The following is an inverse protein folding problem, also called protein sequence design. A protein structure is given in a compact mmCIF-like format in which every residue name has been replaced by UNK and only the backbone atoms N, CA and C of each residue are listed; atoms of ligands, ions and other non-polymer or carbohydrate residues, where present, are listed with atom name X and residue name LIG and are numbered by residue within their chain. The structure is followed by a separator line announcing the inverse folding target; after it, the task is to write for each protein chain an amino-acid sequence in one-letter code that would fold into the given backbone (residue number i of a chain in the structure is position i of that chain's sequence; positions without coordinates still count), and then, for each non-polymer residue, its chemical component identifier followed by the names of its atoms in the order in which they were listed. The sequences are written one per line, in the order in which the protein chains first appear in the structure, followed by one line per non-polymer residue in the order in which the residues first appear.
data_IF_214806505406
#
_entry.id   IF_214806505406
#
_cell.length_a   1.000
_cell.length_b   1.000
_cell.length_c   1.000
_cell.angle_alpha   90.00
_cell.angle_beta   90.00
_cell.angle_gamma   90.00
#
_symmetry.space_group_name_H-M   'P 1'
#
loop_
_entity.id
_entity.type
_entity.pdbx_description
1 polymer ?
#
# COMPACT_ATOMS: atom_id res chain seq x y z
N UNK A 1 -5.13 4.39 9.75
CA UNK A 1 -5.94 5.10 9.84
C UNK A 1 -7.16 3.91 10.59
N UNK A 2 -7.39 2.39 10.24
CA UNK A 2 -7.63 1.41 11.12
C UNK A 2 -7.33 1.32 12.42
N UNK A 3 -5.68 1.32 12.50
CA UNK A 3 -5.03 1.55 13.94
C UNK A 3 -5.71 2.46 14.79
N UNK A 4 -6.07 3.78 14.42
CA UNK A 4 -7.04 3.80 16.32
C UNK A 4 -8.46 3.52 16.54
N UNK A 5 -9.35 2.54 15.81
CA UNK A 5 -10.04 1.74 16.30
C UNK A 5 -9.89 0.68 17.11
N UNK A 6 -8.42 0.09 16.51
CA UNK A 6 -7.71 -1.27 17.30
C UNK A 6 -7.25 -0.20 18.46
N UNK A 7 -6.42 0.55 18.50
CA UNK A 7 -5.82 1.12 19.73
C UNK A 7 -6.92 1.56 20.66
N UNK A 8 -7.93 1.82 20.16
CA UNK A 8 -9.08 2.46 21.32
C UNK A 8 -9.20 1.51 22.17
N UNK A 9 -9.76 0.31 21.59
CA UNK A 9 -9.93 -1.30 22.40
C UNK A 9 -9.19 -1.71 22.99
N UNK A 10 -7.87 -1.49 22.48
CA UNK A 10 -6.43 -2.30 23.47
C UNK A 10 -6.64 -1.10 24.91
N UNK A 11 -6.49 -0.18 24.68
CA UNK A 11 -6.85 0.90 25.69
C UNK A 11 -7.90 0.67 26.49
N UNK A 12 -8.93 0.64 25.74
CA UNK A 12 -10.65 -0.02 27.01
C UNK A 12 -10.10 -1.61 27.00
N UNK A 13 -8.83 -2.24 27.10
CA UNK A 13 -8.66 -3.80 27.43
C UNK A 13 -10.12 -4.52 27.07
N UNK A 14 -10.43 -4.54 26.22
CA UNK A 14 -11.75 -5.09 25.20
C UNK A 14 -10.93 -6.43 24.60
N UNK A 15 -10.66 -7.32 24.86
CA UNK A 15 -9.57 -7.87 23.99
C UNK A 15 -10.68 -8.79 22.84
N UNK A 16 -12.29 -9.30 22.76
CA UNK A 16 -12.54 -9.67 22.06
C UNK A 16 -13.10 -8.20 21.18
N UNK A 17 -13.45 -7.26 21.12
CA UNK A 17 -13.75 -6.24 20.34
C UNK A 17 -12.22 -5.74 19.46
N UNK A 18 -10.73 -5.79 20.05
CA UNK A 18 -9.63 -5.75 19.72
C UNK A 18 -9.69 -7.01 18.69
N UNK A 19 -9.95 -8.05 18.91
CA UNK A 19 -9.69 -9.07 17.77
C UNK A 19 -10.35 -8.89 16.94
N UNK A 20 -11.94 -8.73 17.15
CA UNK A 20 -13.11 -8.42 15.93
C UNK A 20 -12.12 -7.21 15.30
N UNK A 21 -11.88 -5.76 15.37
CA UNK A 21 -11.55 -4.84 14.92
C UNK A 21 -10.58 -4.88 14.36
N UNK A 22 -9.63 -6.29 14.34
CA UNK A 22 -8.12 -6.04 13.42
C UNK A 22 -8.52 -7.13 12.21
N UNK A 23 -9.48 -8.01 12.66
CA UNK A 23 -9.96 -9.27 12.23
C UNK A 23 -10.45 -8.31 10.87
N UNK A 24 -11.25 -7.45 11.36
CA UNK A 24 -12.47 -6.75 10.50
C UNK A 24 -11.95 -5.66 9.82
N UNK A 25 -10.72 -5.01 9.94
CA UNK A 25 -9.37 -4.02 9.39
C UNK A 25 -8.75 -4.92 8.30
N UNK A 26 -8.49 -6.21 8.48
CA UNK A 26 -7.97 -7.21 7.49
C UNK A 26 -8.41 -7.60 6.28
N UNK A 27 -9.67 -7.69 6.79
CA UNK A 27 -10.68 -8.59 5.78
C UNK A 27 -11.45 -7.17 4.55
N UNK A 28 -11.79 -5.98 5.62
CA UNK A 28 -11.83 -4.71 4.81
C UNK A 28 -10.50 -4.25 3.39
N UNK A 29 -9.29 -4.35 4.00
CA UNK A 29 -8.38 -3.96 3.06
C UNK A 29 -7.75 -4.83 1.87
N UNK A 30 -8.37 -6.38 2.35
CA UNK A 30 -8.40 -7.05 1.38
C UNK A 30 -9.32 -6.51 0.05
N UNK A 31 -10.90 -7.04 0.69
CA UNK A 31 -11.50 -6.34 -0.41
C UNK A 31 -11.72 -5.11 -0.54
N UNK A 32 -11.24 -4.02 -0.38
CA UNK A 32 -11.56 -3.12 -0.75
C UNK A 32 -9.77 -2.43 -2.00
N UNK A 33 -8.48 -3.30 -1.55
CA UNK A 33 -7.44 -3.29 -2.41
C UNK A 33 -7.56 -4.43 -3.60
N UNK A 34 -8.65 -5.57 -3.80
CA UNK A 34 -8.89 -5.87 -4.72
C UNK A 34 -9.99 -5.57 -5.94
N UNK A 35 -10.94 -4.28 -5.17
CA UNK A 35 -11.75 -3.98 -6.19
C UNK A 35 -10.87 -2.72 -6.79
N UNK A 36 -9.81 -2.19 -5.90
CA UNK A 36 -9.58 -1.01 -6.57
C UNK A 36 -8.31 -1.78 -7.69
N UNK A 37 -7.27 -2.84 -7.43
CA UNK A 37 -6.86 -3.57 -7.95
C UNK A 37 -7.50 -4.04 -9.70
N UNK A 38 -9.05 -4.75 -9.75
CA UNK A 38 -10.07 -4.67 -11.01
C UNK A 38 -9.66 -3.52 -11.87
N UNK A 39 -10.13 -2.27 -10.56
CA UNK A 39 -10.65 -1.32 -11.44
C UNK A 39 -9.65 0.25 -12.24
N UNK A 40 -7.83 -0.61 -11.33
CA UNK A 40 -6.93 0.00 -12.11
C UNK A 40 -6.24 -0.87 -13.45
N UNK A 41 -6.44 -2.17 -13.56
CA UNK A 41 -6.61 -2.98 -14.49
C UNK A 41 -7.65 -2.55 -15.88
N UNK A 42 -9.09 -2.77 -15.45
CA UNK A 42 -9.84 -2.19 -16.44
C UNK A 42 -9.77 -0.87 -17.19
N UNK A 43 -9.43 -0.22 -16.16
CA UNK A 43 -9.16 1.26 -16.69
C UNK A 43 -7.47 2.16 -16.53
N UNK A 44 -6.69 0.53 -16.83
CA UNK A 44 -5.18 1.57 -17.08
C UNK A 44 -4.94 2.72 -18.31
N UNK A 45 -5.18 2.21 -19.28
CA UNK A 45 -4.86 3.28 -20.47
C UNK A 45 -5.48 4.52 -20.11
N UNK A 46 -7.12 5.05 -19.69
CA UNK A 46 -7.83 5.92 -19.70
C UNK A 46 -7.23 6.64 -18.42
N UNK A 47 -7.05 6.20 -17.13
CA UNK A 47 -6.19 6.73 -15.96
C UNK A 47 -4.61 7.08 -15.98
N UNK A 48 -4.13 6.39 -17.13
CA UNK A 48 -2.76 7.35 -17.89
C UNK A 48 -2.92 8.46 -18.91
N UNK A 49 -4.02 8.24 -20.08
CA UNK A 49 -4.26 8.91 -20.93
C UNK A 49 -4.69 10.48 -20.05
N UNK A 50 -5.60 10.41 -18.86
CA UNK A 50 -5.67 11.60 -18.18
C UNK A 50 -5.15 12.43 -17.60
N UNK A 51 -4.34 11.13 -16.96
CA UNK A 51 -2.49 12.03 -15.78
C UNK A 51 -1.67 12.49 -16.74
N UNK A 52 -1.48 11.85 -17.85
CA UNK A 52 -0.01 12.15 -18.49
C UNK A 52 -0.22 13.16 -20.39
N UNK A 53 -1.79 13.06 -20.49
CA UNK A 53 -2.22 13.57 -21.91
C UNK A 53 -1.34 12.37 -23.14
N UNK A 54 -0.92 13.42 -24.34
CA UNK A 54 -0.33 12.70 -25.32
C UNK A 54 0.94 12.55 -24.82
N UNK A 55 1.30 11.40 -24.49
CA UNK A 55 2.78 11.27 -24.69
C UNK A 55 3.68 10.05 -25.73
N UNK A 56 4.78 9.89 -25.98
CA UNK A 56 5.10 9.00 -27.03
C UNK A 56 4.43 7.60 -26.86
N UNK A 57 3.79 6.64 -27.51
CA UNK A 57 3.67 5.49 -27.67
C UNK A 57 4.35 4.50 -26.93
N UNK A 58 5.92 4.64 -26.93
CA UNK A 58 6.47 3.76 -26.34
C UNK A 58 6.76 4.07 -24.67
N UNK A 59 6.94 5.22 -24.21
CA UNK A 59 6.66 5.63 -23.00
C UNK A 59 5.16 5.42 -22.49
N UNK A 60 4.14 5.61 -23.15
CA UNK A 60 3.18 4.99 -22.46
C UNK A 60 2.91 3.59 -22.51
N UNK A 61 3.51 3.15 -23.00
CA UNK A 61 2.89 1.08 -23.05
C UNK A 61 3.77 0.66 -22.09
N UNK A 62 5.20 1.64 -21.70
CA UNK A 62 5.98 1.06 -20.59
C UNK A 62 5.19 1.75 -19.27
N UNK A 63 4.48 3.08 -19.14
CA UNK A 63 3.64 2.90 -17.86
C UNK A 63 2.37 1.79 -17.79
N UNK A 64 1.52 1.79 -19.00
CA UNK A 64 0.43 0.69 -18.82
C UNK A 64 1.52 -0.82 -18.30
N UNK A 65 2.32 -1.01 -18.77
CA UNK A 65 3.04 -2.07 -18.32
C UNK A 65 3.34 -1.72 -16.80
N UNK A 66 3.86 -0.89 -16.38
CA UNK A 66 3.80 -1.05 -15.22
C UNK A 66 3.11 -0.45 -14.10
N UNK A 67 1.75 -0.19 -14.61
CA UNK A 67 0.93 -0.20 -13.54
C UNK A 67 -0.06 -1.13 -13.52
N UNK A 68 -0.03 -1.52 -14.87
CA UNK A 68 -0.66 -3.36 -14.76
C UNK A 68 -0.16 -4.39 -13.82
N UNK A 69 1.09 -4.24 -13.83
CA UNK A 69 1.89 -5.05 -12.80
C UNK A 69 2.12 -4.66 -11.52
N UNK A 70 2.01 -3.61 -11.22
CA UNK A 70 1.67 -2.56 -10.01
C UNK A 70 -0.01 -3.10 -9.35
N UNK A 71 -0.57 -3.07 -10.01
CA UNK A 71 -2.23 -3.28 -9.83
C UNK A 71 -1.82 -5.00 -9.01
N UNK A 72 -1.26 -5.39 -9.45
CA UNK A 72 -1.10 -6.88 -8.93
C UNK A 72 -0.48 -7.02 -7.36
N UNK A 73 0.03 -5.84 -7.20
CA UNK A 73 0.89 -5.75 -5.45
C UNK A 73 -0.47 -5.56 -5.03
N UNK A 74 -1.36 -4.39 -5.37
CA UNK A 74 -2.23 -3.58 -4.07
C UNK A 74 -2.71 -4.65 -3.53
N UNK A 75 -3.38 -6.01 -3.23
CA UNK A 75 -3.50 -6.85 -2.04
C UNK A 75 -2.64 -7.25 -1.27
N UNK A 76 -1.25 -7.19 -1.66
CA UNK A 76 -0.12 -7.72 -0.84
C UNK A 76 0.23 -6.71 -0.22
N UNK A 77 0.32 -5.47 -0.65
CA UNK A 77 0.22 -4.24 0.06
C UNK A 77 -0.36 -3.30 1.10
N UNK A 78 -1.84 -4.25 1.02
CA UNK A 78 -2.85 -3.99 1.67
C UNK A 78 -2.92 -4.49 3.00
N UNK A 79 -2.68 -5.76 2.75
CA UNK A 79 -2.76 -6.85 4.02
C UNK A 79 -1.68 -6.19 4.61
N UNK A 80 -0.29 -6.09 3.97
CA UNK A 80 0.87 -5.56 4.81
C UNK A 80 0.46 -4.57 5.39
N UNK A 81 -0.17 -3.72 4.96
CA UNK A 81 -0.47 -1.91 5.61
C UNK A 81 -1.57 -2.15 6.97
N UNK A 82 -2.53 -3.17 6.74
CA UNK A 82 -3.29 -3.41 7.75
C UNK A 82 -2.64 -3.92 9.19
N UNK A 83 -1.89 -5.00 8.99
CA UNK A 83 -0.72 -5.75 9.97
C UNK A 83 0.33 -4.72 10.44
N UNK A 84 0.95 -3.60 9.65
CA UNK A 84 1.57 -2.64 10.14
C UNK A 84 0.49 -1.85 11.18
N UNK A 85 -0.39 -1.61 10.51
CA UNK A 85 -1.01 -0.78 11.47
C UNK A 85 -1.60 -1.48 12.99
N UNK A 86 -1.71 -2.64 12.92
CA UNK A 86 -2.22 -3.57 14.45
C UNK A 86 -1.14 -3.50 15.17
N UNK A 87 0.46 -3.89 14.43
CA UNK A 87 1.73 -3.16 15.20
C UNK A 87 2.24 -2.36 15.90
N UNK A 88 1.48 -1.36 14.95
CA UNK A 88 1.62 0.18 15.37
C UNK A 88 0.81 0.52 16.40
N UNK A 89 -0.90 -0.32 16.55
CA UNK A 89 -1.38 -0.18 17.78
C UNK A 89 -1.15 -0.80 18.82
N UNK A 90 -0.32 -1.51 19.00
CA UNK A 90 0.00 -2.30 20.16
C UNK A 90 1.55 -1.34 20.25
N UNK A 91 1.93 -0.54 20.01
CA UNK A 91 3.65 0.52 20.39
C UNK A 91 4.49 -0.76 19.60
N UNK A 92 4.32 -1.87 18.88
CA UNK A 92 5.75 -2.87 18.69
C UNK A 92 5.94 -2.20 16.66
N UNK A 93 6.74 -1.08 16.63
CA UNK A 93 6.85 -0.61 15.82
C UNK A 93 8.33 -0.86 14.98
N UNK A 94 8.78 -1.25 16.01
CA UNK A 94 10.09 -2.16 15.39
C UNK A 94 10.33 -3.61 14.48
N UNK A 95 8.85 -4.31 15.18
CA UNK A 95 8.42 -5.23 13.90
C UNK A 95 8.24 -4.78 12.39
N UNK A 96 7.80 -3.90 12.42
CA UNK A 96 7.00 -3.14 10.81
C UNK A 96 8.39 -2.65 10.22
N UNK A 97 9.41 -2.03 11.06
CA UNK A 97 10.51 -1.54 10.86
C UNK A 97 11.77 -2.68 10.03
N UNK A 98 11.86 -3.50 11.27
CA UNK A 98 12.54 -5.13 10.35
C UNK A 98 12.11 -5.66 9.32
N UNK A 99 10.62 -5.48 8.92
CA UNK A 99 10.18 -6.25 8.00
C UNK A 99 10.51 -5.45 6.50
N UNK A 100 10.14 -4.14 7.18
CA UNK A 100 10.60 -2.92 5.81
C UNK A 100 11.66 -2.90 5.35
N UNK A 101 12.59 -2.98 5.99
CA UNK A 101 14.19 -2.91 6.22
C UNK A 101 14.78 -4.39 5.26
N UNK A 102 14.10 -5.06 5.08
CA UNK A 102 14.61 -6.30 4.46
C UNK A 102 13.69 -6.44 3.19
N UNK A 103 12.56 -5.90 3.18
CA UNK A 103 11.96 -5.71 1.54
C UNK A 103 12.68 -4.47 0.98
N UNK A 104 12.99 -3.73 1.56
CA UNK A 104 13.69 -2.59 0.99
C UNK A 104 15.08 -3.14 0.20
N UNK A 105 15.58 -4.26 1.21
CA UNK A 105 16.99 -4.68 0.69
C UNK A 105 16.66 -5.80 -0.28
N UNK A 106 15.51 -6.67 -0.56
CA UNK A 106 15.07 -7.14 -1.27
C UNK A 106 14.68 -6.53 -2.89
N UNK A 107 13.68 -5.33 -2.93
CA UNK A 107 13.78 -4.91 -3.77
C UNK A 107 14.85 -4.16 -4.40
N UNK A 108 15.78 -3.77 -3.71
CA UNK A 108 16.97 -3.28 -4.39
C UNK A 108 17.81 -4.18 -4.56
N UNK A 109 18.21 -5.32 -4.39
CA UNK A 109 19.05 -6.48 -5.36
C UNK A 109 18.20 -6.50 -6.15
N UNK A 110 16.66 -7.37 -6.27
CA UNK A 110 15.99 -7.53 -7.43
C UNK A 110 16.36 -6.69 -8.54
N UNK A 111 16.02 -4.99 -7.98
CA UNK A 111 16.10 -4.02 -9.18
C UNK A 111 17.80 -4.02 -10.35
N UNK A 112 18.61 -4.44 -9.51
CA UNK A 112 20.07 -4.22 -9.95
C UNK A 112 19.90 -5.60 -10.75
N UNK A 113 19.51 -7.03 -10.08
CA UNK A 113 19.16 -7.83 -10.86
C UNK A 113 18.48 -7.88 -12.43
N UNK A 114 17.46 -7.21 -12.02
CA UNK A 114 16.62 -7.23 -13.24
C UNK A 114 16.37 -6.02 -14.27
N UNK A 115 17.53 -5.36 -13.75
CA UNK A 115 17.69 -3.89 -14.97
C UNK A 115 18.99 -4.25 -15.37
N UNK A 116 20.08 -4.01 -14.90
CA UNK A 116 21.33 -4.79 -15.00
C UNK A 116 21.44 -6.31 -15.68
N UNK A 117 21.32 -7.62 -15.16
CA UNK A 117 21.78 -8.62 -15.42
C UNK A 117 20.61 -9.24 -16.57
N UNK A 118 19.26 -8.61 -15.95
CA UNK A 118 18.14 -9.19 -17.23
C UNK A 118 17.73 -8.26 -18.15
N UNK A 119 18.25 -6.94 -17.91
CA UNK A 119 17.61 -5.92 -19.20
C UNK A 119 16.84 -5.78 -19.84
N UNK A 120 15.50 -6.44 -18.38
CA UNK A 120 14.20 -6.76 -18.34
C UNK A 120 13.58 -4.67 -18.63
N UNK A 121 13.86 -3.69 -18.56
CA UNK A 121 13.34 -2.10 -18.69
C UNK A 121 12.42 -2.16 -17.77
N UNK A 122 11.24 -2.26 -17.76
CA UNK A 122 10.68 -1.82 -17.30
C UNK A 122 9.85 -2.71 -15.83
N UNK A 123 9.78 -4.24 -16.82
CA UNK A 123 9.62 -4.87 -15.81
C UNK A 123 10.57 -5.27 -15.04
N UNK A 124 11.84 -5.44 -15.36
CA UNK A 124 12.95 -5.83 -14.37
C UNK A 124 12.88 -4.77 -13.14
N UNK A 125 12.05 -4.25 -12.99
CA UNK A 125 11.91 -2.73 -11.39
C UNK A 125 10.74 -3.36 -10.86
N UNK A 126 9.53 -3.45 -11.84
CA UNK A 126 8.06 -4.04 -11.16
C UNK A 126 8.11 -5.12 -10.42
N UNK A 127 8.91 -5.96 -10.97
CA UNK A 127 8.52 -7.25 -10.61
C UNK A 127 9.40 -7.29 -9.00
N UNK A 128 10.52 -6.84 -8.64
CA UNK A 128 11.59 -7.01 -7.92
C UNK A 128 10.15 -6.55 -6.72
N UNK A 129 9.67 -5.23 -6.84
CA UNK A 129 8.86 -4.50 -6.16
C UNK A 129 7.64 -5.67 -5.86
N UNK A 130 7.20 -6.17 -6.65
CA UNK A 130 5.93 -7.01 -6.47
C UNK A 130 6.35 -8.27 -5.47
N UNK A 131 7.64 -9.25 -5.76
CA UNK A 131 8.04 -9.51 -4.23
C UNK A 131 8.18 -9.21 -3.62
N UNK A 132 8.92 -8.09 -3.27
CA UNK A 132 9.34 -7.83 -1.80
C UNK A 132 7.46 -6.96 -1.41
N UNK A 133 6.45 -6.83 -1.95
CA UNK A 133 5.30 -6.09 -1.18
C UNK A 133 4.75 -7.96 -0.94
N UNK A 134 5.07 -9.12 -1.82
CA UNK A 134 4.32 -10.13 -1.54
C UNK A 134 4.88 -10.61 -0.02
N UNK A 135 6.50 -10.97 -0.10
CA UNK A 135 7.58 -11.33 0.93
C UNK A 135 6.60 -10.73 2.12
N UNK A 136 6.71 -9.35 2.21
CA UNK A 136 6.08 -8.78 3.46
C UNK A 136 5.30 -8.63 3.91
N UNK A 137 3.95 -9.01 3.08
CA UNK A 137 2.39 -9.45 3.49
C UNK A 137 2.56 -10.44 3.90
N UNK A 138 3.24 -11.63 3.39
CA UNK A 138 3.25 -12.99 3.95
C UNK A 138 3.82 -12.66 5.29
N UNK A 139 4.99 -12.43 5.29
CA UNK A 139 6.03 -12.19 7.18
C UNK A 139 4.67 -11.61 8.21
N UNK A 140 4.25 -10.48 7.64
CA UNK A 140 3.46 -9.88 8.99
C UNK A 140 1.95 -10.84 8.99
N UNK A 141 1.65 -11.03 7.93
CA UNK A 141 0.21 -11.87 8.29
C UNK A 141 0.86 -13.18 8.90
N UNK A 142 1.86 -14.00 8.86
CA UNK A 142 2.22 -14.93 9.77
C UNK A 142 1.94 -14.60 11.05
N UNK A 143 2.69 -13.30 11.45
CA UNK A 143 3.05 -12.76 12.48
C UNK A 143 1.95 -12.09 13.40
N UNK A 144 0.59 -11.74 12.62
CA UNK A 144 -0.47 -11.35 13.41
C UNK A 144 -1.49 -12.13 13.56
N UNK A 145 -1.02 -13.49 13.19
CA UNK A 145 -1.68 -14.40 13.48
C UNK A 145 -1.57 -15.35 15.25
N UNK A 146 0.05 -14.79 15.57
CA UNK A 146 0.29 -15.14 17.15
C UNK A 146 -0.71 -14.57 18.17
N UNK A 147 -1.68 -15.33 18.52
CA UNK A 147 -2.76 -15.62 19.96
C UNK A 147 -2.05 -15.05 20.79
N UNK A 148 -0.76 -14.44 20.78
CA UNK A 148 0.42 -14.48 22.71
C UNK A 148 0.49 -12.75 22.27
N UNK A 149 -0.48 -12.07 21.05
CA UNK A 149 -0.78 -10.57 20.93
C UNK A 149 -1.55 -9.96 21.53
N UNK A 150 -1.77 -8.90 22.22
CA UNK A 150 -2.57 -8.27 22.50
C UNK A 150 -4.14 -7.97 21.82
N UNK A 151 -3.46 -7.62 20.07
CA UNK A 151 -4.41 -7.69 19.15
C UNK A 151 -4.13 -8.58 17.86
N UNK A 152 -4.88 -9.63 17.56
CA UNK A 152 -4.31 -10.44 16.63
C UNK A 152 -5.67 -10.90 15.50
N UNK A 153 -4.85 -11.72 14.67
CA UNK A 153 -6.27 -12.07 13.28
C UNK A 153 -6.84 -13.03 13.81
N UNK A 154 -8.02 -13.30 13.63
CA UNK A 154 -8.82 -14.75 14.36
C UNK A 154 -9.53 -15.36 13.20
N UNK A 155 -9.53 -16.65 12.43
CA UNK A 155 -10.13 -16.85 10.92
C UNK A 155 -11.36 -17.25 11.40
N UNK A 156 -12.13 -17.19 12.04
CA UNK A 156 -13.64 -17.11 12.42
C UNK A 156 -13.95 -15.42 12.48
N UNK A 157 -13.29 -14.74 12.82
CA UNK A 157 -13.73 -12.98 12.90
C UNK A 157 -13.46 -12.21 11.60
N UNK A 158 -12.15 -12.94 10.76
CA UNK A 158 -11.94 -12.12 9.34
C UNK A 158 -13.61 -12.49 8.41
N UNK A 159 -14.33 -13.59 8.38
CA UNK A 159 -15.34 -13.57 7.82
C UNK A 159 -16.36 -13.46 8.55
N UNK A 160 -16.77 -12.69 9.98
CA UNK A 160 -17.60 -12.20 10.27
C UNK A 160 -17.97 -11.01 9.60
N UNK A 161 -19.05 -10.32 9.12
CA UNK A 161 -19.00 -9.38 8.54
C UNK A 161 -20.18 -8.85 10.10
N UNK A 162 -18.95 -7.67 10.71
CA UNK A 162 -20.42 -6.76 11.44
C UNK A 162 -20.13 -5.36 10.95
N UNK A 163 -21.79 -4.67 10.23
CA UNK A 163 -21.60 -3.36 9.93
C UNK A 163 -21.55 -2.50 10.54
N UNK A 164 -21.73 -2.72 11.98
CA UNK A 164 -21.16 -1.41 13.00
C UNK A 164 -19.88 -1.31 13.12
N UNK A 165 -18.76 -2.60 13.41
CA UNK A 165 -17.67 -1.97 13.42
C UNK A 165 -16.93 -1.69 12.26
N UNK A 166 -17.75 -1.70 10.81
CA UNK A 166 -17.37 -1.84 9.52
C UNK A 166 -17.33 0.27 9.38
N UNK A 167 -18.85 0.04 9.63
CA UNK A 167 -19.05 1.51 10.02
C UNK A 167 -18.36 2.64 10.70
N UNK A 168 -17.80 1.94 11.84
CA UNK A 168 -16.97 2.55 12.50
C UNK A 168 -15.49 3.33 12.05
N UNK A 169 -14.83 1.97 11.43
CA UNK A 169 -13.37 2.37 10.56
C UNK A 169 -13.78 3.17 9.42
N UNK A 170 -14.82 3.14 8.65
CA UNK A 170 -15.18 3.47 7.75
C UNK A 170 -15.18 5.12 7.93
N UNK A 171 -16.04 5.33 8.54
CA UNK A 171 -16.11 7.13 9.09
C UNK A 171 -14.53 7.72 9.30
N UNK A 172 -13.90 6.92 10.21
CA UNK A 172 -12.59 7.45 10.28
C UNK A 172 -11.14 7.25 9.08
N UNK A 173 -11.59 6.25 8.35
CA UNK A 173 -10.84 6.05 6.98
C UNK A 173 -11.10 7.23 5.85
N UNK A 174 -12.66 6.98 5.80
CA UNK A 174 -12.74 8.10 4.44
C UNK A 174 -12.27 9.27 4.77
N UNK A 175 -12.81 10.06 5.54
CA UNK A 175 -11.98 11.70 5.88
C UNK A 175 -10.34 11.16 5.35
N UNK A 176 -9.75 10.79 5.99
CA UNK A 176 -8.40 10.81 5.92
C UNK A 176 -7.72 10.31 4.61
N UNK A 177 -8.63 9.50 4.45
CA UNK A 177 -8.67 9.12 2.59
C UNK A 177 -8.85 10.01 1.47
N UNK A 178 -9.56 10.79 1.84
CA UNK A 178 -10.02 12.26 1.36
C UNK A 178 -8.90 12.96 1.39
N UNK A 179 -8.38 13.50 2.41
CA UNK A 179 -7.32 14.45 2.61
C UNK A 179 -5.84 14.18 2.26
N UNK A 180 -5.25 12.56 2.60
CA UNK A 180 -4.45 12.04 1.73
C UNK A 180 -4.22 11.81 0.21
N UNK A 181 -5.46 11.85 -0.11
CA UNK A 181 -5.70 12.04 -1.64
C UNK A 181 -5.65 13.15 -2.13
N UNK A 182 -6.09 14.33 -1.44
CA UNK A 182 -6.01 15.66 -2.11
C UNK A 182 -4.75 16.17 -2.03
N UNK A 183 -3.79 15.79 -0.99
CA UNK A 183 -2.41 16.09 -0.77
C UNK A 183 -1.48 15.23 -1.92
N UNK A 184 -1.67 14.03 -2.26
CA UNK A 184 -1.49 13.54 -3.88
C UNK A 184 -1.72 14.18 -5.00
N UNK A 185 -2.95 14.65 -4.93
CA UNK A 185 -3.43 15.29 -5.95
C UNK A 185 -2.66 16.63 -6.40
N UNK A 186 -2.28 16.79 -5.29
CA UNK A 186 -1.69 18.21 -5.23
C UNK A 186 -0.37 18.48 -5.93
N UNK A 187 0.57 17.39 -5.03
CA UNK A 187 1.95 16.18 -5.85
C UNK A 187 2.23 16.63 -7.08
N UNK A 188 0.80 15.50 -7.68
CA UNK A 188 1.20 15.61 -9.06
C UNK A 188 1.02 16.83 -9.73
N UNK A 189 -0.52 17.14 -9.41
CA UNK A 189 -0.39 18.43 -10.00
C UNK A 189 1.22 19.33 -10.33
N UNK A 190 1.56 19.97 -8.97
CA UNK A 190 2.89 20.37 -8.90
C UNK A 190 4.29 19.94 -9.44
N UNK A 191 4.00 18.64 -9.59
CA UNK A 191 5.21 17.72 -10.38
C UNK A 191 5.01 18.06 -12.04
N UNK A 192 3.62 18.32 -12.20
CA UNK A 192 3.36 18.09 -13.92
C UNK A 192 4.08 19.88 -13.97
N UNK A 193 3.29 20.64 -13.25
CA UNK A 193 3.87 22.15 -13.45
C UNK A 193 5.68 22.25 -13.62
N UNK A 194 6.13 21.88 -12.56
CA UNK A 194 7.81 21.54 -12.72
C UNK A 194 8.17 21.22 -14.00
N UNK A 195 7.66 19.73 -14.40
CA UNK A 195 7.89 19.71 -15.39
C UNK A 195 7.89 20.21 -16.87
N UNK A 196 6.92 21.16 -16.85
CA UNK A 196 6.89 22.45 -18.22
C UNK A 196 7.90 22.94 -17.70
N UNK A 197 9.16 23.40 -16.67
CA UNK A 197 10.17 23.77 -16.86
C UNK A 197 11.50 23.26 -17.22
N UNK A 198 11.79 22.19 -17.50
CA UNK A 198 12.48 21.17 -17.95
C UNK A 198 13.15 20.18 -17.28
N UNK A 199 13.62 19.53 -17.50
CA UNK A 199 14.71 18.23 -16.92
C UNK A 199 15.34 18.72 -15.41
N UNK A 200 16.20 20.24 -15.58
CA UNK A 200 16.56 20.25 -13.94
C UNK A 200 15.65 20.65 -12.98
N UNK A 201 14.70 21.17 -13.21
CA UNK A 201 13.77 21.44 -11.93
C UNK A 201 12.76 20.16 -11.76
N UNK A 202 12.74 19.40 -12.21
CA UNK A 202 11.66 18.17 -12.50
C UNK A 202 13.22 17.62 -11.28
N UNK A 203 14.98 17.34 -11.79
CA UNK A 203 15.28 16.89 -10.38
C UNK A 203 15.56 18.08 -9.25
N UNK A 204 15.32 18.82 -9.18
CA UNK A 204 16.03 19.91 -8.21
C UNK A 204 14.40 19.80 -7.03
N UNK A 205 13.18 18.96 -7.58
CA UNK A 205 12.00 19.55 -7.09
C UNK A 205 11.86 17.56 -6.54
N UNK A 206 12.74 16.42 -7.15
CA UNK A 206 12.81 15.48 -6.47
C UNK A 206 13.38 15.41 -4.79
N UNK A 207 14.42 15.78 -5.62
CA UNK A 207 15.37 15.82 -4.11
C UNK A 207 15.03 16.84 -3.01
N UNK A 208 14.01 18.15 -3.52
CA UNK A 208 12.94 18.62 -2.52
C UNK A 208 12.01 17.95 -1.59
N UNK A 209 11.39 17.27 -2.43
CA UNK A 209 10.34 15.75 -1.95
C UNK A 209 11.26 15.17 -1.07
N UNK A 210 11.98 14.39 -1.59
CA UNK A 210 13.24 13.68 -0.24
C UNK A 210 13.60 14.26 0.85
N UNK A 211 13.72 15.75 1.26
CA UNK A 211 13.78 15.69 2.30
C UNK A 211 12.42 16.11 3.29
#
# INVERSE_FOLDING_TARGET
MGAIVVSQYIGNKDKKRTILSSSQLLMFSIVFSIILSILVLIFNKQLLGLLFGKVESDVMNACVTYLRISAYSYPALAIYNAGAALYRSMAKTKVTMYISFVANIINVIGNIIGVYVLKAGVAGVVYPSLISRVFSAIIITILCFNKKLEAYYDSKDIFKFDGKMLKRILNIAIPNGVENGIFQLVKVALSSIVAMFGTYQIAANGVAQSI
#
